data_IF_816824977173
#
_entry.id   IF_816824977173
#
_cell.length_a   1.000
_cell.length_b   1.000
_cell.length_c   1.000
_cell.angle_alpha   90.00
_cell.angle_beta   90.00
_cell.angle_gamma   90.00
#
_symmetry.space_group_name_H-M   'P 1'
#
loop_
_entity.id
_entity.type
_entity.pdbx_description
1 polymer ?
#
# COMPACT_ATOMS: atom_id res chain seq x y z
N UNK A 1 39.36 50.15 41.38
CA UNK A 1 38.57 49.38 41.33
C UNK A 1 37.69 49.21 40.64
N UNK A 2 38.11 48.33 39.27
CA UNK A 2 37.98 46.67 38.80
C UNK A 2 36.30 46.94 37.87
N UNK A 3 37.07 47.51 36.60
CA UNK A 3 36.03 47.02 35.33
C UNK A 3 34.88 45.72 35.66
N UNK A 4 34.15 45.44 35.12
CA UNK A 4 33.14 44.40 34.70
C UNK A 4 32.40 44.12 33.17
N UNK A 5 33.39 43.83 32.57
CA UNK A 5 33.15 43.14 31.44
C UNK A 5 31.85 42.06 31.34
N UNK A 6 30.87 42.36 31.03
CA UNK A 6 29.96 41.39 30.88
C UNK A 6 30.31 40.73 29.06
N UNK A 7 30.76 39.76 29.36
CA UNK A 7 30.69 39.10 27.94
C UNK A 7 29.31 38.27 27.65
N UNK A 8 28.78 38.86 26.18
CA UNK A 8 27.41 37.74 25.82
C UNK A 8 27.91 37.21 24.71
N UNK A 9 27.87 35.93 25.27
CA UNK A 9 27.48 34.53 24.58
C UNK A 9 26.63 34.46 23.91
N UNK A 10 26.34 34.66 22.45
CA UNK A 10 25.27 34.18 21.73
C UNK A 10 25.55 32.77 21.43
N UNK A 11 24.65 31.98 21.97
CA UNK A 11 24.71 30.52 20.96
C UNK A 11 24.06 30.48 20.36
N UNK A 12 24.71 30.63 18.92
CA UNK A 12 24.06 30.03 17.23
C UNK A 12 23.44 28.52 17.67
N UNK A 13 22.05 28.84 17.86
CA UNK A 13 21.43 27.60 17.79
C UNK A 13 21.35 26.83 16.04
N UNK A 14 22.35 25.80 15.88
CA UNK A 14 21.99 24.85 14.50
C UNK A 14 20.46 24.27 14.52
N UNK A 15 19.99 25.01 13.29
CA UNK A 15 18.64 23.89 12.97
C UNK A 15 19.14 22.65 12.10
N UNK A 16 19.26 21.72 12.00
CA UNK A 16 19.41 20.35 11.84
C UNK A 16 18.11 20.61 10.84
N UNK A 17 18.15 20.76 9.63
CA UNK A 17 17.15 20.19 8.71
C UNK A 17 17.07 18.93 8.45
N UNK A 18 16.01 18.34 9.43
CA UNK A 18 16.41 16.94 8.78
C UNK A 18 15.24 16.98 7.53
N UNK A 19 15.89 16.16 5.85
CA UNK A 19 15.42 15.95 5.02
C UNK A 19 14.25 14.84 5.46
N UNK A 20 13.16 14.78 5.22
CA UNK A 20 12.58 13.97 5.52
C UNK A 20 12.36 13.37 3.95
N UNK A 21 12.41 11.76 3.96
CA UNK A 21 12.37 11.17 2.38
C UNK A 21 10.62 10.85 2.31
N UNK A 22 10.68 11.94 1.22
CA UNK A 22 9.48 11.50 0.80
C UNK A 22 9.10 9.82 0.49
N UNK A 23 8.09 9.44 1.09
CA UNK A 23 7.71 8.18 0.54
C UNK A 23 7.24 9.00 -1.02
N UNK A 24 7.79 7.31 -1.66
CA UNK A 24 7.40 6.79 -2.75
C UNK A 24 5.93 7.21 -3.01
N UNK A 25 5.66 7.99 -4.25
CA UNK A 25 3.83 7.96 -4.80
C UNK A 25 3.54 6.71 -5.26
N UNK A 26 2.65 6.32 -5.10
CA UNK A 26 1.54 4.87 -5.72
C UNK A 26 -0.03 5.34 -6.44
N UNK A 27 -0.02 4.83 -7.85
CA UNK A 27 -0.64 5.41 -8.34
C UNK A 27 -1.83 3.91 -8.91
N UNK A 28 -3.02 4.27 -9.23
CA UNK A 28 -3.78 3.42 -10.10
C UNK A 28 -3.23 3.35 -11.86
N UNK A 29 -2.99 2.59 -12.21
CA UNK A 29 -1.97 2.32 -13.58
C UNK A 29 -3.08 1.94 -14.77
N UNK A 30 -4.05 1.96 -14.28
CA UNK A 30 -5.62 2.00 -15.06
C UNK A 30 -6.28 1.95 -14.24
N UNK A 31 -8.10 1.85 -14.78
CA UNK A 31 -9.06 1.21 -14.30
C UNK A 31 -9.05 0.14 -13.52
N UNK A 32 -9.18 -0.19 -11.94
CA UNK A 32 -8.81 -1.23 -11.77
C UNK A 32 -9.67 -1.80 -10.60
N UNK A 33 -10.27 -3.02 -10.31
CA UNK A 33 -11.40 -3.81 -9.21
C UNK A 33 -10.82 -3.75 -8.02
N UNK A 34 -11.61 -2.93 -7.01
CA UNK A 34 -10.86 -2.66 -5.65
C UNK A 34 -11.79 -3.95 -4.93
N UNK A 35 -11.44 -5.13 -4.21
CA UNK A 35 -11.88 -5.95 -3.71
C UNK A 35 -12.02 -6.48 -1.76
N UNK A 36 -12.78 -7.04 -1.87
CA UNK A 36 -12.91 -7.39 -0.26
C UNK A 36 -11.86 -8.10 0.32
N UNK A 37 -10.99 -9.19 -0.59
CA UNK A 37 -10.27 -10.03 -0.77
C UNK A 37 -8.97 -9.80 -1.27
N UNK A 38 -8.34 -10.94 -1.30
CA UNK A 38 -6.73 -11.09 -2.01
C UNK A 38 -7.04 -11.92 -3.25
N UNK A 39 -8.32 -12.12 -3.81
CA UNK A 39 -8.82 -12.98 -4.74
C UNK A 39 -10.01 -12.14 -5.70
N UNK A 40 -10.37 -12.25 -7.36
CA UNK A 40 -10.94 -11.79 -7.74
C UNK A 40 -12.75 -13.18 -7.48
N UNK A 41 -12.69 -14.11 -6.73
CA UNK A 41 -13.58 -14.31 -6.17
C UNK A 41 -14.21 -13.72 -4.76
N UNK A 42 -13.17 -12.57 -4.19
CA UNK A 42 -14.52 -12.17 -3.20
C UNK A 42 -14.88 -10.58 -4.23
N UNK A 43 -16.30 -9.97 -2.89
CA UNK A 43 -16.94 -9.29 -3.70
C UNK A 43 -15.84 -7.94 -3.63
N UNK A 44 -16.38 -7.54 -5.10
CA UNK A 44 -16.30 -5.95 -5.97
C UNK A 44 -16.85 -5.09 -4.79
N UNK A 45 -16.25 -4.34 -4.05
CA UNK A 45 -16.25 -3.26 -3.20
C UNK A 45 -15.90 -1.64 -3.91
N UNK A 46 -15.60 -1.17 -5.37
CA UNK A 46 -15.55 -0.49 -5.92
C UNK A 46 -14.62 -0.81 -7.13
N UNK A 47 -14.62 0.22 -7.72
CA UNK A 47 -13.35 0.65 -8.90
C UNK A 47 -13.04 2.01 -9.21
N UNK A 48 -11.71 1.51 -9.07
CA UNK A 48 -10.68 3.31 -9.13
C UNK A 48 -10.53 3.42 -10.15
N UNK A 49 -10.68 5.07 -10.11
CA UNK A 49 -10.20 5.43 -11.66
C UNK A 49 -8.40 5.57 -11.85
N UNK A 50 -8.05 5.08 -13.10
CA UNK A 50 -6.51 5.41 -13.29
C UNK A 50 -5.87 6.95 -13.31
N UNK A 51 -4.71 7.08 -12.75
CA UNK A 51 -3.82 8.25 -12.03
C UNK A 51 -4.55 8.25 -10.76
N UNK A 52 -5.35 7.54 -10.11
CA UNK A 52 -5.65 8.02 -8.67
C UNK A 52 -4.65 7.62 -7.26
N UNK A 53 -4.16 8.56 -6.87
CA UNK A 53 -3.49 8.39 -5.88
C UNK A 53 -3.48 7.04 -4.70
N UNK A 54 -2.70 6.38 -4.61
CA UNK A 54 -3.03 5.34 -3.98
C UNK A 54 -2.25 5.30 -2.47
N UNK A 55 -2.97 4.68 -1.37
CA UNK A 55 -1.82 4.27 0.10
C UNK A 55 -2.09 2.94 -0.07
N UNK A 56 -0.77 2.36 -0.19
CA UNK A 56 -0.37 0.50 -0.02
C UNK A 56 0.30 0.33 1.22
N UNK A 57 -0.45 -0.51 2.12
CA UNK A 57 0.02 -0.89 3.16
C UNK A 57 0.90 -2.00 2.97
N UNK A 58 0.99 -2.78 2.05
CA UNK A 58 1.60 -3.79 1.76
C UNK A 58 1.20 -4.90 0.78
N UNK A 59 1.79 -5.81 0.32
CA UNK A 59 1.22 -6.78 -0.96
C UNK A 59 1.25 -7.90 -0.14
N UNK A 60 0.71 -9.07 -0.98
CA UNK A 60 0.72 -10.42 -0.46
C UNK A 60 2.22 -11.35 -0.85
N UNK A 61 2.58 -12.23 -0.20
CA UNK A 61 3.95 -13.07 -1.08
C UNK A 61 3.87 -13.22 -2.07
N UNK A 62 4.71 -12.71 -2.72
CA UNK A 62 4.40 -13.22 -4.43
C UNK A 62 4.09 -11.56 -5.32
N UNK A 63 3.77 -10.59 -4.38
CA UNK A 63 3.48 -9.17 -5.00
C UNK A 63 2.29 -9.17 -5.98
N UNK A 64 1.26 -10.08 -5.82
CA UNK A 64 -0.18 -10.43 -6.28
C UNK A 64 -0.67 -9.41 -6.39
N UNK A 65 -1.02 -9.31 -5.16
CA UNK A 65 -2.36 -8.96 -4.74
C UNK A 65 -1.67 -7.11 -3.30
N UNK A 66 -2.00 -6.43 -3.52
CA UNK A 66 -1.90 -5.51 -2.28
C UNK A 66 -2.82 -4.88 -1.60
N UNK A 67 -2.75 -4.66 -1.05
CA UNK A 67 -3.97 -3.98 0.29
C UNK A 67 -3.54 -2.11 0.40
N UNK A 68 -4.38 -1.51 -0.24
CA UNK A 68 -5.00 -0.21 -0.41
C UNK A 68 -5.91 0.52 0.01
N UNK A 69 -5.64 1.77 0.55
CA UNK A 69 -6.32 2.19 1.08
C UNK A 69 -7.22 3.87 -0.14
N UNK A 70 -8.03 4.44 -0.45
CA UNK A 70 -8.17 5.09 -1.35
C UNK A 70 -9.27 6.00 -0.30
N UNK A 71 -9.59 7.01 -0.54
CA UNK A 71 -10.35 7.89 0.37
C UNK A 71 -11.07 7.23 1.65
N UNK A 72 -10.37 6.63 2.34
CA UNK A 72 -10.58 6.14 3.57
C UNK A 72 -11.33 4.69 3.82
N UNK A 73 -11.18 4.50 1.97
CA UNK A 73 -12.04 2.84 1.96
C UNK A 73 -10.57 1.74 2.06
N UNK A 74 -11.06 0.67 2.68
CA UNK A 74 -9.43 -0.17 2.66
C UNK A 74 -9.96 -1.51 1.96
N UNK A 75 -9.03 -1.99 1.06
CA UNK A 75 -9.37 -2.81 0.21
C UNK A 75 -7.75 -3.55 -0.55
N UNK A 76 -8.44 -4.78 -1.60
CA UNK A 76 -7.39 -5.37 -2.37
C UNK A 76 -7.66 -4.92 -3.73
N UNK A 77 -6.49 -4.92 -4.33
CA UNK A 77 -6.31 -4.80 -5.47
C UNK A 77 -5.34 -5.44 -6.33
N UNK A 78 -5.43 -5.61 -7.69
CA UNK A 78 -3.86 -6.03 -8.63
C UNK A 78 -2.70 -5.52 -8.39
N UNK A 79 -1.67 -5.85 -7.99
CA UNK A 79 -0.36 -5.25 -8.13
C UNK A 79 -0.17 -5.35 -9.32
N UNK A 80 -0.39 -5.81 -10.46
CA UNK A 80 0.01 -5.71 -11.83
C UNK A 80 -0.16 -4.28 -12.16
N UNK A 81 -1.44 -3.52 -11.30
CA UNK A 81 -2.19 -2.01 -12.08
C UNK A 81 -1.55 -0.96 -11.27
N UNK A 82 -0.78 -1.12 -10.30
CA UNK A 82 -0.04 -0.48 -9.54
C UNK A 82 0.80 0.41 -9.62
N UNK A 83 1.65 1.55 -10.62
CA UNK A 83 2.86 2.06 -10.12
C UNK A 83 3.16 2.81 -9.16
N UNK A 84 4.49 2.18 -8.65
CA UNK A 84 5.05 3.16 -7.77
C UNK A 84 6.32 4.12 -8.30
N UNK A 85 6.33 5.41 -7.85
CA UNK A 85 7.58 6.14 -8.30
C UNK A 85 8.80 5.71 -7.43
N UNK A 86 9.85 4.97 -8.48
CA UNK A 86 11.23 4.49 -8.17
C UNK A 86 12.19 5.15 -9.28
N UNK A 87 12.89 5.93 -8.97
CA UNK A 87 14.39 6.72 -9.67
C UNK A 87 13.96 7.73 -10.56
N UNK A 88 12.81 8.40 -10.52
CA UNK A 88 12.20 8.95 -11.35
C UNK A 88 11.22 8.63 -12.42
N UNK A 89 11.11 7.07 -12.62
CA UNK A 89 10.14 6.44 -13.48
C UNK A 89 9.22 6.03 -12.55
N UNK A 90 7.78 5.71 -13.20
CA UNK A 90 6.83 4.95 -12.83
C UNK A 90 7.06 3.33 -13.03
N UNK A 91 7.57 2.49 -12.03
CA UNK A 91 7.68 0.96 -12.34
C UNK A 91 6.11 0.44 -11.75
N UNK A 92 5.51 -0.80 -12.52
CA UNK A 92 4.98 -1.46 -11.79
C UNK A 92 5.19 -2.28 -10.56
N UNK A 93 4.73 -2.59 -9.34
CA UNK A 93 4.75 -2.99 -8.45
C UNK A 93 5.29 -4.41 -8.00
N UNK A 94 5.13 -5.37 -9.15
CA UNK A 94 5.63 -6.59 -9.62
C UNK A 94 7.19 -6.67 -9.60
N UNK A 95 7.15 -5.51 -10.81
CA UNK A 95 8.67 -5.27 -11.41
C UNK A 95 9.43 -4.84 -10.06
N UNK A 96 8.92 -4.24 -9.71
CA UNK A 96 9.43 -2.93 -8.76
C UNK A 96 10.34 -3.64 -7.57
N UNK A 97 9.11 -5.18 -7.16
CA UNK A 97 10.62 -6.04 -5.75
C UNK A 97 10.86 -6.55 -6.61
N UNK A 98 10.68 -7.02 -7.64
CA UNK A 98 12.35 -8.38 -8.11
C UNK A 98 13.66 -7.39 -8.44
N UNK A 99 12.91 -5.86 -8.86
CA UNK A 99 14.40 -5.11 -9.00
C UNK A 99 15.11 -4.57 -7.77
N UNK A 100 14.35 -4.31 -6.56
CA UNK A 100 14.91 -4.31 -5.06
C UNK A 100 15.07 -5.33 -4.53
N UNK A 101 16.28 -4.82 -4.03
CA UNK A 101 16.76 -6.12 -2.45
C UNK A 101 15.77 -6.33 -1.36
N UNK A 102 15.61 -4.71 -1.15
CA UNK A 102 14.78 -4.86 0.26
C UNK A 102 13.28 -3.47 -0.43
N UNK A 103 12.68 -4.04 -0.64
CA UNK A 103 11.59 -3.02 -1.57
C UNK A 103 11.09 -2.28 -0.33
N UNK A 104 10.96 -1.18 -0.09
CA UNK A 104 9.83 -0.32 1.01
C UNK A 104 8.50 -1.23 0.99
N UNK A 105 8.05 -1.74 0.25
CA UNK A 105 6.27 -2.21 0.20
C UNK A 105 6.58 -3.51 0.71
N UNK A 106 6.13 -3.87 2.39
CA UNK A 106 6.15 -5.12 3.30
C UNK A 106 5.18 -6.24 2.21
N UNK A 107 5.49 -7.68 2.66
CA UNK A 107 4.39 -8.61 2.57
C UNK A 107 3.70 -9.10 3.80
N UNK A 108 1.93 -8.86 3.02
CA UNK A 108 1.16 -8.85 4.27
C UNK A 108 0.56 -10.20 4.08
N UNK A 109 -0.14 -10.45 4.97
CA UNK A 109 -1.58 -12.05 5.06
C UNK A 109 -2.65 -11.20 4.93
N UNK A 110 -3.72 -12.52 4.61
CA UNK A 110 -4.94 -11.85 4.97
C UNK A 110 -5.54 -12.96 5.24
N UNK A 111 -6.34 -12.04 6.61
CA UNK A 111 -7.12 -13.10 7.37
C UNK A 111 -8.72 -12.57 7.26
N UNK A 112 -9.51 -13.65 6.98
CA UNK A 112 -11.07 -12.41 6.40
C UNK A 112 -11.59 -11.98 7.51
N UNK A 113 -11.54 -12.88 8.72
CA UNK A 113 -12.15 -12.69 10.25
C UNK A 113 -11.60 -11.56 10.60
N UNK A 114 -10.56 -10.92 10.42
CA UNK A 114 -10.05 -9.83 11.30
C UNK A 114 -10.15 -9.01 10.65
N UNK A 115 -9.98 -9.09 8.90
CA UNK A 115 -10.10 -7.63 8.26
C UNK A 115 -11.09 -7.50 7.99
N UNK A 116 -12.20 -8.64 7.90
CA UNK A 116 -13.70 -8.03 7.56
C UNK A 116 -14.27 -7.16 8.74
N UNK A 117 -14.15 -7.60 10.29
CA UNK A 117 -14.74 -7.36 11.01
C UNK A 117 -13.92 -6.02 11.86
N UNK A 118 -12.94 -5.38 10.88
CA UNK A 118 -12.37 -4.17 11.14
C UNK A 118 -12.48 -3.11 10.28
N UNK A 119 -12.77 -3.62 8.85
CA UNK A 119 -12.67 -2.61 7.72
C UNK A 119 -14.62 -2.92 7.57
N UNK A 120 -15.37 -3.93 7.38
CA UNK A 120 -16.83 -4.09 6.74
C UNK A 120 -17.30 -4.88 7.54
N UNK A 121 -17.60 -4.38 8.93
CA UNK A 121 -18.80 -4.96 9.49
C UNK A 121 -19.80 -4.38 9.47
N UNK A 122 -20.52 -3.45 8.60
CA UNK A 122 -21.48 -2.84 8.25
C UNK A 122 -21.89 -3.29 6.84
N UNK A 123 -20.82 -3.80 6.20
CA UNK A 123 -21.55 -4.47 4.58
C UNK A 123 -22.31 -5.62 4.17
N UNK A 124 -23.35 -5.21 3.77
CA UNK A 124 -24.27 -6.66 3.12
C UNK A 124 -23.64 -7.97 3.41
N UNK A 125 -22.43 -8.29 2.26
CA UNK A 125 -21.69 -9.70 2.59
C UNK A 125 -21.37 -9.92 4.16
N UNK A 126 -20.61 -9.30 4.88
CA UNK A 126 -20.06 -9.78 6.08
C UNK A 126 -20.85 -10.68 6.85
N UNK A 127 -22.26 -10.86 6.65
CA UNK A 127 -23.28 -11.57 7.16
C UNK A 127 -23.03 -13.27 6.27
N UNK A 128 -22.62 -13.14 5.90
CA UNK A 128 -22.10 -14.40 4.16
C UNK A 128 -20.87 -14.98 4.76
N UNK A 129 -20.11 -13.98 5.89
CA UNK A 129 -18.23 -14.15 5.96
C UNK A 129 -18.13 -16.15 5.94
N UNK A 130 -18.99 -16.80 6.53
CA UNK A 130 -18.35 -18.14 6.54
C UNK A 130 -18.18 -18.79 5.13
N UNK A 131 -19.17 -18.12 4.06
CA UNK A 131 -19.18 -18.52 2.80
C UNK A 131 -17.92 -17.75 1.66
N UNK A 132 -17.52 -17.10 2.33
CA UNK A 132 -16.37 -16.08 1.63
C UNK A 132 -14.75 -16.98 2.57
N UNK A 133 -14.96 -17.59 3.75
CA UNK A 133 -13.68 -18.03 4.44
C UNK A 133 -13.20 -18.90 3.67
N UNK A 134 -14.02 -19.84 2.80
CA UNK A 134 -13.57 -21.20 2.03
C UNK A 134 -12.70 -21.00 0.91
N UNK A 135 -12.66 -19.81 0.95
CA UNK A 135 -11.88 -19.05 -0.20
C UNK A 135 -10.54 -19.39 -0.01
N UNK A 136 -9.84 -19.94 -0.63
CA UNK A 136 -7.92 -19.98 -0.67
C UNK A 136 -7.61 -19.42 -1.25
N UNK A 137 -7.38 -18.43 -0.98
CA UNK A 137 -6.77 -17.72 -2.12
C UNK A 137 -5.26 -17.25 -2.24
N UNK A 138 -4.73 -18.20 -1.53
CA UNK A 138 -3.26 -18.17 -1.80
C UNK A 138 -3.26 -19.53 -3.18
N UNK A 139 -3.65 -20.18 -2.97
CA UNK A 139 -3.80 -20.64 -4.14
C UNK A 139 -4.68 -20.21 -5.30
N UNK A 140 -5.39 -19.13 -5.36
CA UNK A 140 -5.93 -18.98 -6.67
C UNK A 140 -4.96 -18.50 -8.08
N UNK A 141 -5.51 -18.32 -8.92
CA UNK A 141 -4.73 -17.88 -10.23
C UNK A 141 -4.37 -16.89 -9.92
N UNK A 142 -3.54 -16.49 -10.58
CA UNK A 142 -2.83 -15.02 -10.39
C UNK A 142 -4.18 -13.92 -11.31
N UNK A 143 -3.88 -12.79 -10.55
CA UNK A 143 -4.78 -11.51 -10.56
C UNK A 143 -4.97 -11.16 -12.23
N UNK A 144 -5.61 -10.59 -12.59
CA UNK A 144 -6.03 -9.92 -13.74
C UNK A 144 -4.73 -9.19 -14.26
N UNK A 145 -3.90 -8.76 -15.11
CA UNK A 145 -2.96 -8.10 -15.51
C UNK A 145 -1.74 -8.94 -14.95
N UNK A 146 -1.45 -10.25 -13.67
CA UNK A 146 -0.37 -10.58 -14.03
C UNK A 146 0.82 -10.95 -15.43
N UNK A 147 1.89 -11.04 -14.97
CA UNK A 147 2.48 -11.92 -16.35
C UNK A 147 3.47 -12.46 -15.71
N UNK A 148 3.86 -13.78 -16.23
CA UNK A 148 5.14 -14.63 -15.93
C UNK A 148 6.27 -13.57 -15.89
N UNK A 149 6.91 -13.74 -14.96
CA UNK A 149 8.82 -12.83 -15.36
C UNK A 149 8.39 -11.58 -14.99
N UNK A 150 7.60 -11.19 -13.84
CA UNK A 150 8.33 -10.08 -13.18
C UNK A 150 9.51 -9.81 -12.58
#
# INVERSE_FOLDING_TARGET
MRYALILSTAIAGVAILGSAAAQAGTYAAAEINMRAGPSTRYPSIGILPEGIPLNVFGCTNGYRWCDVEVSGRRGWVSAAYIDIDYDSQRVRIPAYAHLVQDPSLPTVSFSINSYWSHYYSDQDFYDQIETWDDIDWEDDAPPPGWMPGW
#
